data_IF_502401283282
#
_entry.id   IF_502401283282
#
_cell.length_a   1.000
_cell.length_b   1.000
_cell.length_c   1.000
_cell.angle_alpha   90.00
_cell.angle_beta   90.00
_cell.angle_gamma   90.00
#
_symmetry.space_group_name_H-M   'P 1'
#
loop_
_entity.id
_entity.type
_entity.pdbx_description
1 polymer ?
#
# COMPACT_ATOMS: atom_id res chain seq x y z
N UNK A 1 1.75 4.44 -4.22
CA UNK A 1 1.13 3.37 -3.09
C UNK A 1 0.45 3.79 -1.83
N UNK A 2 0.63 4.94 -1.30
CA UNK A 2 -0.10 5.45 0.01
C UNK A 2 -1.46 6.28 -0.57
N UNK A 3 -1.36 6.84 -1.89
CA UNK A 3 -2.68 7.17 -2.44
C UNK A 3 -3.34 5.95 -2.85
N UNK A 4 -3.08 5.20 -3.07
CA UNK A 4 -3.90 4.11 -3.49
C UNK A 4 -4.42 3.18 -2.30
N UNK A 5 -3.61 2.92 -1.14
CA UNK A 5 -4.21 2.34 -0.13
C UNK A 5 -5.64 3.53 0.67
N UNK A 6 -5.32 4.74 0.37
CA UNK A 6 -6.11 5.60 1.26
C UNK A 6 -7.48 5.86 -0.03
N UNK A 7 -7.69 5.82 -1.30
CA UNK A 7 -8.21 5.51 -2.31
C UNK A 7 -9.43 4.07 -1.69
N UNK A 8 -8.59 3.18 -1.34
CA UNK A 8 -9.40 2.05 -1.20
C UNK A 8 -9.89 1.70 0.21
N UNK A 9 -10.08 3.23 1.09
CA UNK A 9 -10.63 2.84 2.71
C UNK A 9 -9.97 2.35 3.99
N UNK A 10 -8.41 2.60 3.39
CA UNK A 10 -7.52 2.41 3.87
C UNK A 10 -6.65 3.34 5.11
N UNK A 11 -6.67 3.20 6.06
CA UNK A 11 -6.24 4.51 6.80
C UNK A 11 -4.62 4.67 7.72
N UNK A 12 -3.72 5.40 7.17
CA UNK A 12 -2.41 5.36 8.23
C UNK A 12 -2.71 5.20 9.54
N UNK A 13 -2.18 4.17 10.29
CA UNK A 13 -2.59 3.68 11.76
C UNK A 13 -1.01 4.53 12.42
N UNK A 14 -0.07 4.11 11.75
CA UNK A 14 1.32 4.25 12.49
C UNK A 14 2.72 4.50 11.40
N UNK A 15 3.53 5.35 11.51
CA UNK A 15 4.39 6.15 11.13
C UNK A 15 5.45 5.27 11.85
N UNK A 16 6.91 4.70 11.08
CA UNK A 16 7.91 4.43 12.11
C UNK A 16 8.76 4.93 10.90
N UNK A 17 9.76 5.81 10.70
CA UNK A 17 10.68 6.55 9.77
C UNK A 17 10.35 6.61 8.37
N UNK A 18 10.73 6.12 7.82
CA UNK A 18 10.36 5.44 6.26
C UNK A 18 9.09 4.93 5.97
N UNK A 19 8.52 3.81 7.26
CA UNK A 19 7.67 3.05 6.71
C UNK A 19 6.41 3.85 7.95
N UNK A 20 5.45 3.29 7.03
CA UNK A 20 3.73 3.40 7.42
C UNK A 20 3.10 1.80 7.28
N UNK A 21 2.40 2.20 8.21
CA UNK A 21 1.71 1.27 8.61
C UNK A 21 0.11 1.32 8.19
N UNK A 22 -0.86 0.85 7.20
CA UNK A 22 -2.20 1.30 7.01
C UNK A 22 -2.99 0.01 7.66
N UNK A 23 -4.41 -0.16 7.75
CA UNK A 23 -4.99 -0.41 8.03
C UNK A 23 -6.69 0.18 7.41
N UNK A 24 -7.18 -1.03 6.70
CA UNK A 24 -8.88 -0.91 7.00
C UNK A 24 -9.47 -1.67 7.89
N UNK A 25 -10.75 -0.91 7.56
CA UNK A 25 -11.71 -1.62 8.88
C UNK A 25 -12.27 -3.02 8.88
N UNK A 26 -12.13 -3.26 8.37
CA UNK A 26 -12.75 -4.79 7.83
C UNK A 26 -11.53 -5.87 8.59
N UNK A 27 -9.97 -5.17 8.72
CA UNK A 27 -9.17 -5.92 9.71
C UNK A 27 -7.84 -6.08 8.74
N UNK A 28 -8.17 -5.75 7.45
CA UNK A 28 -6.66 -5.91 6.36
C UNK A 28 -6.07 -4.62 6.73
N UNK A 29 -4.48 -5.02 7.05
CA UNK A 29 -3.53 -4.69 7.37
C UNK A 29 -2.25 -4.92 5.90
N UNK A 30 -1.32 -3.41 6.25
CA UNK A 30 -0.22 -3.21 5.38
C UNK A 30 0.70 -2.46 5.78
N UNK A 31 2.27 -2.52 4.96
CA UNK A 31 2.78 -1.69 5.61
C UNK A 31 3.52 -1.42 4.11
N UNK A 32 3.82 0.25 3.90
CA UNK A 32 4.04 0.70 2.85
C UNK A 32 5.67 1.69 2.47
N UNK A 33 6.63 1.17 2.70
CA UNK A 33 7.93 1.92 2.76
C UNK A 33 7.58 3.46 1.41
N UNK A 34 7.68 4.34 2.44
CA UNK A 34 7.92 5.97 1.71
C UNK A 34 9.57 6.34 1.34
N UNK A 35 10.12 5.78 0.76
CA UNK A 35 11.08 6.00 0.13
C UNK A 35 11.61 7.01 -1.13
N UNK A 36 11.93 8.41 -0.80
CA UNK A 36 11.52 9.09 -2.15
C UNK A 36 12.44 8.78 -3.15
N UNK A 37 12.46 8.87 -4.75
CA UNK A 37 13.35 8.54 -5.35
C UNK A 37 13.56 6.77 -5.66
N UNK A 38 13.09 6.18 -5.17
CA UNK A 38 13.14 4.71 -5.23
C UNK A 38 11.93 3.70 -5.49
N UNK A 39 11.71 2.81 -6.69
CA UNK A 39 10.38 2.28 -7.16
C UNK A 39 11.04 0.64 -6.18
N UNK A 40 9.63 0.76 -5.50
CA UNK A 40 9.37 -0.18 -5.25
C UNK A 40 9.86 -1.93 -6.09
N UNK A 41 10.51 -2.57 -5.25
CA UNK A 41 10.58 -3.94 -6.00
C UNK A 41 9.00 -4.45 -6.30
N UNK A 42 9.44 -5.57 -7.62
CA UNK A 42 8.22 -5.66 -8.20
C UNK A 42 7.53 -7.15 -7.15
N UNK A 43 8.26 -7.67 -6.06
CA UNK A 43 7.79 -8.39 -5.47
C UNK A 43 6.80 -8.05 -4.12
N UNK A 44 7.49 -6.98 -3.57
CA UNK A 44 7.04 -6.25 -2.61
C UNK A 44 5.75 -5.31 -2.97
N UNK A 45 5.91 -4.73 -4.37
CA UNK A 45 4.66 -4.29 -4.94
C UNK A 45 3.54 -5.33 -4.69
N UNK A 46 3.73 -6.51 -5.43
CA UNK A 46 2.73 -7.40 -5.50
C UNK A 46 2.01 -7.73 -3.88
N UNK A 47 3.29 -7.65 -3.00
CA UNK A 47 3.18 -8.32 -1.71
C UNK A 47 1.80 -7.44 -1.06
N UNK A 48 2.00 -5.73 -1.26
CA UNK A 48 1.12 -4.57 -0.64
C UNK A 48 0.20 -4.84 -1.51
N UNK A 49 -0.13 -5.20 -3.14
CA UNK A 49 -1.23 -5.33 -3.79
C UNK A 49 -2.14 -6.58 -3.08
N UNK A 50 -1.92 -7.52 -2.90
CA UNK A 50 -2.23 -8.55 -2.09
C UNK A 50 -2.97 -8.35 -0.76
N UNK A 51 -2.18 -7.75 -0.09
CA UNK A 51 -2.14 -7.25 1.37
C UNK A 51 -4.10 -5.76 0.91
N UNK A 52 -4.17 -5.17 -0.15
CA UNK A 52 -4.77 -4.22 -0.24
C UNK A 52 -6.16 -4.78 -1.40
N UNK A 53 -5.64 -6.30 -1.92
CA UNK A 53 -7.16 -7.16 -2.35
C UNK A 53 -7.04 -7.03 -3.72
N UNK A 54 -6.37 -5.94 -4.58
CA UNK A 54 -6.51 -5.57 -5.81
C UNK A 54 -5.46 -6.52 -6.69
N UNK A 55 -5.84 -6.23 -7.89
CA UNK A 55 -4.52 -6.80 -9.06
C UNK A 55 -3.94 -5.84 -9.29
N UNK A 56 -3.28 -6.65 -10.57
CA UNK A 56 -1.81 -5.81 -11.05
C UNK A 56 -2.94 -4.81 -12.23
N UNK A 57 -3.49 -5.44 -12.73
CA UNK A 57 -5.02 -4.63 -13.83
C UNK A 57 -5.38 -3.35 -13.22
N UNK A 58 -5.93 -3.59 -11.74
CA UNK A 58 -6.67 -2.13 -11.41
C UNK A 58 -5.65 -1.35 -10.13
N UNK A 59 -4.78 -2.42 -10.19
CA UNK A 59 -3.35 -1.19 -9.46
C UNK A 59 -3.04 -0.39 -10.98
N UNK A 60 -2.48 -0.93 -12.44
CA UNK A 60 -2.43 -0.50 -13.23
C UNK A 60 -3.66 1.12 -13.64
N UNK A 61 -4.64 0.70 -13.61
CA UNK A 61 -6.09 1.29 -13.72
C UNK A 61 -5.87 2.62 -12.87
N UNK A 62 -5.54 2.33 -11.22
CA UNK A 62 -5.75 3.66 -10.46
C UNK A 62 -4.21 4.51 -10.52
N UNK A 63 -3.75 3.98 -11.04
CA UNK A 63 -2.32 4.77 -11.35
C UNK A 63 -2.37 5.99 -12.20
#
# INVERSE_FOLDING_TARGET
MCKIAFKLGFEMVRQRGSHTVWQHPDGHTTTIPIHPGKTLPRGLTRKILSDLEITVEDYIKMK
#
